data_IF_622706382419
#
_entry.id   IF_622706382419
#
_cell.length_a   1.000
_cell.length_b   1.000
_cell.length_c   1.000
_cell.angle_alpha   90.00
_cell.angle_beta   90.00
_cell.angle_gamma   90.00
#
_symmetry.space_group_name_H-M   'P 1'
#
loop_
_entity.id
_entity.type
_entity.pdbx_description
1 polymer ?
#
# COMPACT_ATOMS: atom_id res chain seq x y z
N UNK A 1 22.09 6.17 1.76
CA UNK A 1 22.41 4.92 2.21
C UNK A 1 21.05 4.08 1.39
N UNK A 2 20.37 3.76 0.43
CA UNK A 2 19.74 3.35 -0.42
C UNK A 2 19.87 2.02 -0.37
N UNK A 3 20.93 1.67 -0.98
CA UNK A 3 21.88 0.19 -1.39
C UNK A 3 21.93 -0.75 0.03
N UNK A 4 21.84 -0.22 0.90
CA UNK A 4 21.61 -1.18 2.36
C UNK A 4 20.65 -1.20 3.04
N UNK A 5 19.25 -0.24 2.37
CA UNK A 5 17.65 -0.66 3.06
C UNK A 5 18.29 0.56 4.42
N UNK A 6 18.79 1.29 4.21
CA UNK A 6 18.71 1.72 5.80
C UNK A 6 18.20 3.74 5.50
N UNK A 7 17.98 3.90 4.21
CA UNK A 7 17.47 5.29 3.89
C UNK A 7 17.95 6.28 3.90
N UNK A 8 17.76 7.67 4.29
CA UNK A 8 18.14 9.11 4.30
C UNK A 8 18.61 8.96 6.06
N UNK A 9 17.76 9.03 6.91
CA UNK A 9 17.87 8.85 8.49
C UNK A 9 19.20 8.20 8.85
N UNK A 10 19.56 7.50 8.24
CA UNK A 10 21.00 6.71 8.39
C UNK A 10 22.23 7.19 7.92
N UNK A 11 21.77 8.09 6.85
CA UNK A 11 22.70 8.38 6.26
C UNK A 11 23.55 10.02 6.93
N UNK A 12 21.79 10.75 7.55
CA UNK A 12 22.43 12.03 8.11
C UNK A 12 22.82 11.77 9.21
N UNK A 13 22.75 10.44 10.31
CA UNK A 13 23.67 10.03 11.93
C UNK A 13 24.60 9.84 11.00
N UNK A 14 25.57 9.02 10.04
CA UNK A 14 26.35 8.57 9.48
C UNK A 14 27.37 10.05 9.28
N UNK A 15 26.79 10.65 8.59
CA UNK A 15 27.60 12.14 8.50
C UNK A 15 28.02 12.65 9.34
N UNK A 16 26.70 12.65 10.78
CA UNK A 16 26.79 13.28 11.64
C UNK A 16 27.63 12.88 12.84
N UNK A 17 27.44 11.30 12.76
CA UNK A 17 29.24 10.37 13.55
C UNK A 17 30.42 11.02 12.84
N UNK A 18 30.53 10.91 11.61
CA UNK A 18 31.79 11.19 10.79
C UNK A 18 32.48 12.57 10.81
N UNK A 19 31.42 13.43 11.17
CA UNK A 19 31.75 15.39 11.06
C UNK A 19 31.78 15.62 9.47
N UNK A 20 30.81 14.55 8.71
CA UNK A 20 31.08 15.20 7.31
C UNK A 20 29.85 16.36 7.10
N UNK A 21 29.82 16.94 6.42
CA UNK A 21 28.20 17.83 5.64
C UNK A 21 27.50 17.14 5.56
N UNK A 22 26.24 17.71 5.67
CA UNK A 22 25.14 16.66 5.91
C UNK A 22 24.79 15.99 4.34
N UNK A 23 23.61 15.09 4.16
CA UNK A 23 24.21 14.03 3.24
C UNK A 23 23.06 15.17 2.02
N UNK A 24 23.28 15.30 0.76
CA UNK A 24 22.01 16.16 -0.36
C UNK A 24 20.58 15.83 -0.17
N UNK A 25 19.94 16.93 0.01
CA UNK A 25 18.54 17.44 0.11
C UNK A 25 17.67 16.94 -1.10
N UNK A 26 18.38 16.37 -2.01
CA UNK A 26 17.29 16.37 -3.39
C UNK A 26 16.87 14.36 -3.37
N UNK A 27 17.68 14.27 -2.56
CA UNK A 27 16.48 12.49 -2.23
C UNK A 27 14.89 12.85 -2.14
N UNK A 28 14.75 13.45 -1.08
CA UNK A 28 13.14 13.55 -1.15
C UNK A 28 12.36 14.32 -2.34
N UNK A 29 12.75 15.16 -2.87
CA UNK A 29 12.50 15.49 -4.21
C UNK A 29 12.38 14.65 -5.10
N UNK A 30 13.03 13.48 -5.29
CA UNK A 30 13.28 12.60 -5.97
C UNK A 30 12.25 11.53 -6.06
N UNK A 31 12.17 11.29 -4.70
CA UNK A 31 11.30 10.00 -4.39
C UNK A 31 9.96 10.63 -4.56
N UNK A 32 9.56 11.89 -4.27
CA UNK A 32 8.04 12.32 -4.48
C UNK A 32 7.94 12.33 -6.10
N UNK A 33 8.84 12.80 -6.67
CA UNK A 33 8.23 12.33 -8.16
C UNK A 33 8.15 11.18 -8.84
N UNK A 34 8.83 9.91 -8.04
CA UNK A 34 8.97 8.59 -8.03
C UNK A 34 7.55 7.92 -7.52
N UNK A 35 6.99 8.67 -6.67
CA UNK A 35 6.17 8.49 -5.59
C UNK A 35 4.82 8.46 -6.60
N UNK A 36 4.96 9.79 -7.07
CA UNK A 36 3.85 10.42 -7.68
C UNK A 36 2.99 9.64 -9.27
N UNK A 37 4.80 9.86 -9.94
CA UNK A 37 4.58 8.72 -10.86
C UNK A 37 3.83 7.32 -11.17
N UNK A 38 4.69 6.46 -10.06
CA UNK A 38 4.19 4.97 -9.48
C UNK A 38 2.82 5.50 -9.26
N UNK A 39 1.83 6.35 -8.47
CA UNK A 39 0.50 6.25 -8.17
C UNK A 39 -0.05 6.71 -9.11
N UNK A 40 0.05 7.81 -10.38
CA UNK A 40 -0.67 7.96 -12.06
C UNK A 40 -0.28 6.67 -12.31
N UNK A 41 0.38 6.01 -12.78
CA UNK A 41 0.64 4.74 -13.39
C UNK A 41 0.18 3.79 -12.91
N UNK A 42 -0.84 3.32 -11.30
CA UNK A 42 -1.09 2.80 -10.70
C UNK A 42 -2.37 2.84 -10.72
N UNK A 43 -3.36 4.14 -10.55
CA UNK A 43 -4.40 4.50 -10.98
C UNK A 43 -4.86 4.08 -12.45
N UNK A 44 -4.61 4.83 -13.14
CA UNK A 44 -4.41 4.04 -14.71
C UNK A 44 -4.89 2.60 -14.99
N UNK A 45 -3.67 1.70 -14.18
CA UNK A 45 -3.58 0.16 -14.98
C UNK A 45 -4.89 -0.06 -13.67
N UNK A 46 -5.15 0.16 -12.89
CA UNK A 46 -6.69 -0.52 -12.08
C UNK A 46 -7.73 0.06 -12.63
N UNK A 47 -7.64 1.50 -13.10
CA UNK A 47 -9.03 1.99 -13.90
C UNK A 47 -8.93 0.84 -15.39
N UNK A 48 -8.02 0.51 -16.06
CA UNK A 48 -8.42 -0.62 -16.95
C UNK A 48 -8.27 -1.82 -16.36
N UNK A 49 -8.15 -2.30 -15.59
CA UNK A 49 -8.30 -3.41 -14.70
C UNK A 49 -9.78 -3.62 -14.79
N UNK A 50 -10.26 -2.79 -14.20
CA UNK A 50 -11.92 -2.72 -13.66
C UNK A 50 -12.77 -2.45 -15.19
N UNK A 51 -12.32 -1.84 -16.36
CA UNK A 51 -13.01 -2.09 -17.73
C UNK A 51 -12.97 -3.38 -17.89
N UNK A 52 -11.40 -3.90 -18.51
CA UNK A 52 -11.79 -5.29 -18.63
C UNK A 52 -12.53 -6.30 -17.87
N UNK A 53 -12.23 -6.16 -16.44
CA UNK A 53 -13.16 -7.23 -16.01
C UNK A 53 -15.07 -6.81 -15.74
N UNK A 54 -15.12 -5.51 -16.34
CA UNK A 54 -16.73 -5.38 -16.50
C UNK A 54 -16.90 -5.87 -18.56
N UNK A 55 -16.05 -6.29 -19.17
CA UNK A 55 -16.07 -6.31 -20.31
C UNK A 55 -16.53 -7.96 -20.05
N UNK A 56 -15.47 -8.90 -19.45
CA UNK A 56 -15.43 -10.19 -19.41
C UNK A 56 -16.71 -10.87 -18.72
N UNK A 57 -17.68 -9.71 -18.12
CA UNK A 57 -18.55 -9.91 -17.32
C UNK A 57 -20.05 -9.55 -18.06
N UNK A 58 -19.55 -9.61 -19.30
CA UNK A 58 -21.05 -9.21 -20.18
C UNK A 58 -21.12 -7.96 -19.85
N UNK A 59 -20.66 -6.66 -19.32
CA UNK A 59 -20.84 -5.31 -19.24
C UNK A 59 -21.97 -4.79 -17.89
N UNK A 60 -22.04 -7.01 -16.71
CA UNK A 60 -21.86 -6.51 -15.53
C UNK A 60 -21.20 -5.94 -14.60
N UNK A 61 -21.89 -5.48 -13.83
CA UNK A 61 -20.95 -4.39 -12.54
C UNK A 61 -20.68 -5.15 -11.42
N UNK A 62 -21.31 -6.04 -11.17
CA UNK A 62 -21.05 -7.31 -10.38
C UNK A 62 -20.09 -8.23 -10.40
N UNK A 63 -19.22 -7.59 -9.81
CA UNK A 63 -17.52 -8.71 -10.46
C UNK A 63 -17.20 -9.10 -9.11
N UNK A 64 -16.55 -10.43 -9.18
CA UNK A 64 -16.36 -11.48 -8.29
C UNK A 64 -14.93 -10.77 -8.22
N UNK A 65 -14.29 -11.03 -6.57
CA UNK A 65 -13.48 -10.32 -6.63
C UNK A 65 -12.38 -11.05 -5.03
N UNK A 66 -11.12 -12.01 -4.72
CA UNK A 66 -10.21 -12.14 -3.79
C UNK A 66 -9.82 -10.96 -3.39
N UNK A 67 -9.72 -11.50 -1.76
CA UNK A 67 -8.90 -10.24 -1.37
C UNK A 67 -7.76 -10.91 -0.74
N UNK A 68 -6.60 -10.32 -0.57
CA UNK A 68 -5.25 -10.43 -0.22
C UNK A 68 -4.29 -9.16 0.51
N UNK A 69 -4.08 -9.73 2.15
CA UNK A 69 -3.43 -8.56 3.10
C UNK A 69 -1.86 -9.21 2.84
N UNK A 70 -0.93 -8.00 3.12
CA UNK A 70 0.48 -8.52 3.44
C UNK A 70 1.01 -7.58 4.32
N UNK A 71 2.19 -7.98 5.35
CA UNK A 71 2.90 -7.41 5.94
C UNK A 71 4.46 -6.66 5.66
N UNK A 72 4.56 -5.77 6.18
CA UNK A 72 6.49 -5.84 5.81
C UNK A 72 6.87 -6.43 7.22
N UNK A 73 6.67 -6.76 7.99
CA UNK A 73 7.26 -7.61 8.90
C UNK A 73 6.67 -9.10 9.23
N UNK A 74 6.79 -10.59 9.54
CA UNK A 74 6.53 -11.22 9.88
C UNK A 74 6.49 -11.39 11.46
N UNK A 75 5.38 -12.11 11.83
CA UNK A 75 5.25 -12.13 13.51
C UNK A 75 4.56 -10.82 14.03
N UNK A 76 3.78 -10.75 13.58
CA UNK A 76 2.42 -9.47 14.81
C UNK A 76 3.12 -8.34 15.10
N UNK A 77 4.18 -8.40 14.77
CA UNK A 77 5.05 -6.75 14.83
C UNK A 77 5.13 -5.73 13.70
N UNK A 78 3.92 -6.05 12.84
CA UNK A 78 3.98 -5.21 11.87
C UNK A 78 3.39 -3.82 11.99
N UNK A 79 3.93 -2.61 11.40
CA UNK A 79 3.46 -1.81 11.62
C UNK A 79 2.59 -1.23 10.37
N UNK A 80 3.14 -1.73 9.21
CA UNK A 80 2.49 -1.35 7.68
C UNK A 80 2.05 -2.61 7.17
N UNK A 81 0.68 -2.72 6.53
CA UNK A 81 0.60 -3.57 5.85
C UNK A 81 -0.06 -2.68 4.11
N UNK A 82 -0.57 -4.12 3.41
CA UNK A 82 -1.21 -3.61 2.14
C UNK A 82 -2.40 -4.51 1.91
N UNK A 83 -3.87 -4.26 1.40
CA UNK A 83 -4.66 -5.07 1.26
C UNK A 83 -5.29 -4.75 -0.37
N UNK A 84 -4.84 -5.62 -1.32
CA UNK A 84 -5.06 -5.94 -2.48
C UNK A 84 -6.54 -6.28 -2.96
N UNK A 85 -7.07 -6.11 -3.55
CA UNK A 85 -8.25 -6.60 -4.39
C UNK A 85 -8.17 -6.90 -5.70
N UNK A 86 -8.17 -8.09 -5.91
CA UNK A 86 -8.26 -8.72 -7.30
C UNK A 86 -9.46 -9.17 -7.40
N UNK A 87 -9.67 -9.06 -9.13
CA UNK A 87 -11.03 -9.77 -9.61
C UNK A 87 -10.54 -11.14 -9.68
N UNK A 88 -11.25 -12.18 -9.83
CA UNK A 88 -11.79 -13.32 -9.69
C UNK A 88 -11.17 -14.05 -11.03
N UNK A 89 -11.86 -13.16 -12.26
CA UNK A 89 -12.03 -13.75 -13.61
C UNK A 89 -10.80 -13.40 -14.36
N UNK A 90 -10.53 -11.83 -14.36
CA UNK A 90 -9.18 -11.35 -14.82
C UNK A 90 -7.66 -11.97 -14.22
N UNK A 91 -8.11 -11.96 -13.10
CA UNK A 91 -6.92 -12.22 -12.19
C UNK A 91 -6.18 -10.89 -11.78
N UNK A 92 -6.60 -9.72 -12.02
CA UNK A 92 -6.07 -8.15 -12.10
C UNK A 92 -6.28 -7.22 -10.91
N UNK A 93 -5.54 -6.93 -10.51
CA UNK A 93 -5.72 -5.98 -9.33
C UNK A 93 -6.62 -4.44 -9.63
N UNK A 94 -7.40 -4.71 -8.67
CA UNK A 94 -8.74 -3.90 -9.61
C UNK A 94 -8.44 -2.19 -8.01
N UNK A 95 -8.09 -2.84 -6.77
CA UNK A 95 -8.07 -1.67 -5.85
C UNK A 95 -6.50 -2.15 -5.41
N UNK A 96 -6.42 -1.01 -3.92
CA UNK A 96 -5.38 -1.41 -3.20
C UNK A 96 -5.47 -0.28 -2.06
N UNK A 97 -5.43 -0.97 -1.07
CA UNK A 97 -5.17 0.07 0.41
C UNK A 97 -3.62 0.03 1.26
N UNK A 98 -2.96 0.57 1.31
CA UNK A 98 -2.37 0.51 2.33
C UNK A 98 -2.53 1.22 3.68
N UNK A 99 -2.71 0.05 4.87
CA UNK A 99 -2.29 0.23 6.52
C UNK A 99 -1.67 0.20 7.03
N UNK A 100 -1.43 1.89 7.88
CA UNK A 100 -0.46 2.39 8.77
C UNK A 100 -0.77 2.68 10.25
N UNK A 101 0.03 1.84 10.94
CA UNK A 101 0.04 2.39 12.74
C UNK A 101 1.11 2.63 13.03
N UNK A 102 2.10 3.54 12.00
CA UNK A 102 3.29 4.01 12.44
C UNK A 102 2.93 5.65 12.43
N UNK A 103 3.11 6.39 13.43
CA UNK A 103 2.94 7.45 14.06
C UNK A 103 4.17 8.02 13.86
N UNK A 104 4.64 8.85 13.01
CA UNK A 104 5.63 10.44 13.06
C UNK A 104 5.36 11.78 12.88
N UNK A 105 4.78 11.66 14.48
CA UNK A 105 4.41 12.87 14.66
C UNK A 105 5.96 12.98 15.49
N UNK A 106 5.95 14.76 15.18
CA UNK A 106 7.07 15.02 16.20
C UNK A 106 6.70 15.49 17.53
N UNK A 107 5.71 15.60 17.57
CA UNK A 107 5.39 16.36 18.97
C UNK A 107 3.86 15.55 19.40
N UNK A 108 3.27 14.61 20.15
CA UNK A 108 2.37 14.42 20.55
C UNK A 108 1.32 15.52 20.72
N UNK A 109 1.37 16.48 21.25
CA UNK A 109 0.85 17.91 21.46
C UNK A 109 -0.49 17.87 20.23
N UNK A 110 -0.02 18.05 18.86
CA UNK A 110 -0.87 18.37 17.47
C UNK A 110 -1.16 16.95 16.83
N UNK A 111 -0.94 15.67 17.47
CA UNK A 111 -1.48 14.22 17.38
C UNK A 111 -2.81 14.02 16.48
N UNK A 112 -3.25 14.68 16.62
CA UNK A 112 -5.12 14.50 16.00
C UNK A 112 -5.11 15.09 14.73
N UNK A 113 -4.03 16.27 14.57
CA UNK A 113 -4.42 16.95 13.24
C UNK A 113 -3.22 16.71 11.75
N UNK A 114 -2.04 16.05 12.34
CA UNK A 114 -1.22 15.55 11.75
C UNK A 114 -0.41 14.04 11.83
N UNK A 115 -1.21 13.09 12.32
CA UNK A 115 -1.29 11.98 12.52
C UNK A 115 -1.43 11.32 10.89
N UNK A 116 -0.45 11.16 10.33
CA UNK A 116 -0.72 9.45 8.84
C UNK A 116 -0.85 8.90 9.19
N UNK A 117 -1.48 8.17 10.37
CA UNK A 117 -1.58 6.91 10.62
C UNK A 117 -2.84 6.61 10.50
N UNK A 118 -3.62 5.47 9.73
CA UNK A 118 -5.11 5.38 9.36
C UNK A 118 -5.63 4.03 9.74
N UNK A 119 -4.41 3.09 10.39
CA UNK A 119 -5.14 2.02 11.30
C UNK A 119 -5.24 2.07 12.41
N UNK A 120 -6.18 1.18 13.33
CA UNK A 120 -5.82 1.40 14.57
C UNK A 120 -6.33 -0.34 14.92
N UNK A 121 -5.70 -1.23 15.71
CA UNK A 121 -5.91 -2.17 15.99
C UNK A 121 -4.22 -3.07 16.16
N UNK A 122 -4.40 -4.80 16.31
CA UNK A 122 -3.27 -5.59 16.79
C UNK A 122 -3.27 -6.20 14.97
N UNK A 123 -2.24 -6.33 14.62
CA UNK A 123 -0.96 -6.20 13.21
C UNK A 123 -1.97 -7.45 12.46
N UNK A 124 -2.32 -8.79 13.37
CA UNK A 124 -3.13 -9.78 12.33
C UNK A 124 -4.97 -9.03 11.98
N UNK A 125 -5.00 -7.68 12.65
CA UNK A 125 -6.36 -7.48 12.49
C UNK A 125 -6.14 -6.60 10.98
N UNK A 126 -5.51 -6.44 10.77
CA UNK A 126 -5.19 -5.98 9.59
C UNK A 126 -5.47 -6.77 8.07
N UNK A 127 -5.15 -7.82 8.32
CA UNK A 127 -5.99 -9.70 7.51
C UNK A 127 -7.24 -9.23 7.46
N UNK A 128 -7.75 -8.76 8.33
CA UNK A 128 -9.37 -8.94 8.70
C UNK A 128 -10.67 -7.76 8.22
N UNK A 129 -9.43 -6.51 8.20
CA UNK A 129 -10.49 -5.02 7.64
C UNK A 129 -10.79 -4.61 6.04
N UNK A 130 -11.74 -5.98 6.21
CA UNK A 130 -12.47 -6.07 4.64
C UNK A 130 -13.36 -4.57 4.85
N UNK A 131 -13.96 -3.61 5.87
CA UNK A 131 -14.46 -2.84 5.93
C UNK A 131 -14.64 -1.54 5.09
N UNK A 132 -12.71 -1.49 4.94
CA UNK A 132 -12.15 -0.19 4.24
C UNK A 132 -12.31 -0.19 2.55
N UNK A 133 -11.96 -1.41 1.83
CA UNK A 133 -12.84 -1.38 1.04
C UNK A 133 -13.95 -0.55 0.22
N UNK A 134 -14.72 0.02 1.16
CA UNK A 134 -15.56 0.63 0.54
C UNK A 134 -15.62 1.75 -0.11
N UNK A 135 -14.46 2.49 0.12
CA UNK A 135 -14.09 3.86 -0.37
C UNK A 135 -13.73 4.40 -2.04
N UNK A 136 -12.98 3.51 -2.60
CA UNK A 136 -12.78 3.98 -4.05
C UNK A 136 -13.59 3.03 -5.04
N UNK A 137 -14.49 2.02 -4.69
CA UNK A 137 -15.24 1.46 -4.93
C UNK A 137 -16.41 2.11 -5.66
N UNK A 138 -16.84 3.28 -5.02
CA UNK A 138 -18.43 4.13 -5.30
C UNK A 138 -17.77 5.46 -6.25
N UNK A 139 -16.34 5.26 -6.39
CA UNK A 139 -16.54 6.18 -7.92
C UNK A 139 -15.97 5.49 -9.25
N UNK A 140 -16.07 4.45 -9.21
CA UNK A 140 -16.19 3.72 -10.62
C UNK A 140 -17.50 2.82 -10.72
N UNK A 141 -18.68 2.45 -9.77
CA UNK A 141 -19.59 2.71 -9.91
C UNK A 141 -19.66 0.87 -10.16
N UNK A 142 -18.94 0.12 -9.56
CA UNK A 142 -19.28 -1.63 -9.68
C UNK A 142 -19.53 -1.92 -8.35
N UNK A 143 -20.06 -2.95 -8.18
CA UNK A 143 -20.14 -3.73 -6.73
C UNK A 143 -19.16 -4.85 -6.84
N UNK A 144 -19.17 -5.62 -5.74
CA UNK A 144 -18.46 -6.51 -5.53
C UNK A 144 -19.65 -8.16 -5.10
N UNK A 145 -19.24 -9.15 -5.97
CA UNK A 145 -20.41 -10.14 -5.41
C UNK A 145 -19.60 -11.43 -5.14
N UNK A 146 -19.25 -11.69 -3.81
CA UNK A 146 -18.88 -12.70 -3.35
C UNK A 146 -17.65 -12.04 -2.08
N UNK A 147 -17.59 -12.39 -1.02
CA UNK A 147 -16.28 -12.17 -0.38
C UNK A 147 -15.58 -13.24 0.35
N UNK A 148 -15.45 -14.05 -0.66
CA UNK A 148 -14.58 -15.60 0.15
C UNK A 148 -12.86 -15.15 -0.20
N UNK A 149 -12.46 -14.92 0.86
CA UNK A 149 -11.09 -15.00 1.85
C UNK A 149 -10.16 -16.49 0.73
N UNK A 150 -9.95 -16.25 -0.65
CA UNK A 150 -9.55 -17.57 -1.30
C UNK A 150 -7.65 -17.50 -0.72
N UNK A 151 -7.63 -18.63 0.12
CA UNK A 151 -6.26 -19.12 0.41
C UNK A 151 -5.05 -19.29 -0.25
N UNK A 152 -4.04 -18.56 0.11
CA UNK A 152 -2.92 -18.53 0.11
C UNK A 152 -2.03 -19.88 -1.23
N UNK A 153 -1.69 -19.20 -2.34
CA UNK A 153 -0.63 -20.30 -2.71
C UNK A 153 0.50 -19.35 -3.68
N UNK A 154 -0.25 -18.59 -4.33
CA UNK A 154 0.55 -17.74 -5.77
C UNK A 154 1.12 -16.28 -5.72
N UNK A 155 0.98 -15.28 -4.91
CA UNK A 155 1.67 -14.21 -5.25
C UNK A 155 2.56 -13.50 -4.40
N UNK A 156 3.70 -14.67 -3.86
CA UNK A 156 4.88 -13.93 -3.59
C UNK A 156 5.42 -12.92 -4.60
N UNK A 157 5.21 -12.74 -5.71
CA UNK A 157 5.73 -11.68 -6.76
C UNK A 157 5.48 -10.21 -6.53
N UNK A 158 4.58 -9.57 -5.42
CA UNK A 158 4.11 -8.18 -5.14
C UNK A 158 4.63 -8.01 -4.20
N UNK A 159 5.08 -8.52 -2.82
CA UNK A 159 5.85 -8.48 -1.88
C UNK A 159 7.00 -7.62 -2.21
N UNK A 160 7.88 -7.94 -3.52
CA UNK A 160 9.21 -7.64 -3.48
C UNK A 160 9.37 -6.12 -3.59
N UNK A 161 8.29 -5.47 -5.04
CA UNK A 161 8.29 -4.40 -4.66
C UNK A 161 7.85 -3.31 -3.07
N UNK A 162 6.96 -3.63 -2.15
CA UNK A 162 6.86 -2.59 -0.95
C UNK A 162 8.09 -2.88 -0.54
N UNK A 163 8.87 -3.85 -0.73
CA UNK A 163 10.07 -4.00 0.20
C UNK A 163 11.40 -2.85 -0.39
N UNK A 164 10.80 -2.23 -1.58
CA UNK A 164 11.91 -1.69 -2.02
C UNK A 164 11.58 0.01 -2.12
N UNK A 165 10.69 0.42 -1.10
CA UNK A 165 10.11 1.48 -0.78
C UNK A 165 10.16 2.09 0.60
N UNK A 166 10.95 1.40 1.58
CA UNK A 166 11.10 1.51 2.96
C UNK A 166 13.34 1.49 2.63
#
# INVERSE_FOLDING_TARGET
MRCIGKGAESAVMFCGIMNLPPPPTKFTKFNNILLQAARETCEESMAEAVHEAVEENEGGRDIAVAVDGSWQKRGFSSKNGVVTVTSVDTGKVIDVEILSKHCICPNKTKHLQNCKRNFVGYSGKMEVTESILGKALKAQGVRFTGGGALFRHHLQQLARVARWLT
#
